data_IF_883940278671
#
_entry.id   IF_883940278671
#
_cell.length_a   1.000
_cell.length_b   1.000
_cell.length_c   1.000
_cell.angle_alpha   90.00
_cell.angle_beta   90.00
_cell.angle_gamma   90.00
#
_symmetry.space_group_name_H-M   'P 1'
#
loop_
_entity.id
_entity.type
_entity.pdbx_description
1 polymer ?
#
# COMPACT_ATOMS: atom_id res chain seq x y z
N UNK A 1 0.42 34.49 -6.53
CA UNK A 1 0.11 33.06 -7.47
C UNK A 1 -0.09 31.98 -6.01
N UNK A 2 -0.99 31.94 -5.22
CA UNK A 2 -0.71 31.36 -3.99
C UNK A 2 -1.81 29.94 -4.29
N UNK A 3 -2.41 29.71 -5.49
CA UNK A 3 -3.39 28.33 -6.19
C UNK A 3 -2.44 27.31 -6.27
N UNK A 4 -1.40 27.62 -6.90
CA UNK A 4 -0.67 26.75 -8.02
C UNK A 4 -0.19 25.85 -6.48
N UNK A 5 0.54 26.20 -5.46
CA UNK A 5 0.97 25.62 -4.91
C UNK A 5 0.41 25.04 -4.02
N UNK A 6 -1.10 25.08 -4.05
CA UNK A 6 -2.22 24.55 -3.30
C UNK A 6 -2.43 23.09 -4.25
N UNK A 7 -2.72 23.34 -5.33
CA UNK A 7 -2.93 22.20 -6.13
C UNK A 7 -2.01 21.18 -6.64
N UNK A 8 -0.17 21.41 -6.49
CA UNK A 8 0.46 20.74 -6.32
C UNK A 8 1.09 20.30 -5.11
N UNK A 9 -0.04 20.44 -4.09
CA UNK A 9 0.27 19.81 -2.76
C UNK A 9 -0.57 18.65 -3.03
N UNK A 10 -1.83 18.63 -3.15
CA UNK A 10 -2.83 17.72 -3.34
C UNK A 10 -2.75 16.92 -4.48
N UNK A 11 -2.21 17.08 -5.64
CA UNK A 11 -1.90 15.61 -6.37
C UNK A 11 -0.26 15.23 -5.83
N UNK A 12 0.17 15.90 -5.29
CA UNK A 12 1.58 15.30 -4.77
C UNK A 12 1.00 14.28 -3.82
N UNK A 13 0.20 14.68 -2.53
CA UNK A 13 -0.91 13.24 -1.88
C UNK A 13 -1.38 12.33 -2.60
N UNK A 14 -2.33 13.05 -3.19
CA UNK A 14 -2.63 11.64 -4.32
C UNK A 14 -2.09 10.77 -4.93
N UNK A 15 -0.80 11.46 -5.78
CA UNK A 15 0.29 10.24 -6.59
C UNK A 15 0.71 9.76 -5.29
N UNK A 16 1.25 10.25 -3.92
CA UNK A 16 1.66 9.23 -2.90
C UNK A 16 0.74 8.10 -2.21
N UNK A 17 -0.14 8.31 -2.93
CA UNK A 17 -1.77 7.08 -2.09
C UNK A 17 -1.43 6.41 -3.24
N UNK A 18 -1.52 6.89 -4.33
CA UNK A 18 -1.61 5.78 -6.04
C UNK A 18 -0.09 5.01 -5.65
N UNK A 19 0.70 5.53 -5.12
CA UNK A 19 2.23 4.85 -5.71
C UNK A 19 2.19 3.17 -4.07
N UNK A 20 1.45 3.61 -2.90
CA UNK A 20 1.10 2.90 -1.85
C UNK A 20 0.01 2.04 -2.54
N UNK A 21 -0.74 2.20 -2.67
CA UNK A 21 -1.77 1.35 -3.39
C UNK A 21 -1.33 0.43 -3.99
N UNK A 22 -0.44 0.69 -5.07
CA UNK A 22 0.25 0.00 -6.18
C UNK A 22 1.02 -0.77 -5.81
N UNK A 23 1.65 -0.66 -4.47
CA UNK A 23 2.85 -1.55 -3.82
C UNK A 23 1.91 -2.40 -3.23
N UNK A 24 1.22 -2.40 -2.10
CA UNK A 24 0.50 -3.24 -1.60
C UNK A 24 -0.24 -4.49 -2.88
N UNK A 25 -0.79 -3.61 -3.88
CA UNK A 25 -1.61 -4.53 -4.50
C UNK A 25 -0.51 -5.69 -5.37
N UNK A 26 0.54 -5.09 -5.92
CA UNK A 26 1.28 -6.07 -6.28
C UNK A 26 1.75 -6.88 -5.23
N UNK A 27 2.97 -6.45 -3.90
CA UNK A 27 3.13 -7.20 -2.74
C UNK A 27 2.18 -8.09 -2.15
N UNK A 28 1.21 -8.00 -2.64
CA UNK A 28 0.10 -8.85 -1.98
C UNK A 28 -0.27 -9.91 -2.91
N UNK A 29 -0.73 -9.48 -3.65
CA UNK A 29 -1.17 -10.53 -5.29
C UNK A 29 0.00 -11.55 -5.35
N UNK A 30 1.36 -10.89 -5.46
CA UNK A 30 2.10 -12.23 -5.53
C UNK A 30 2.40 -13.20 -4.37
N UNK A 31 1.90 -13.01 -3.22
CA UNK A 31 2.01 -13.63 -2.11
C UNK A 31 0.48 -14.64 -1.80
N UNK A 32 -0.62 -14.12 -2.08
CA UNK A 32 -1.53 -14.23 -1.66
C UNK A 32 -2.51 -15.14 -2.75
N UNK A 33 -2.08 -14.26 -4.13
CA UNK A 33 -3.10 -14.98 -5.24
C UNK A 33 -2.08 -16.44 -6.41
N UNK A 34 -1.73 -17.63 -5.73
CA UNK A 34 -0.74 -18.50 -6.40
C UNK A 34 -1.37 -19.26 -7.51
N UNK A 35 -2.65 -19.17 -7.74
CA UNK A 35 -3.15 -19.93 -8.69
C UNK A 35 -3.78 -18.79 -9.72
N UNK A 36 -4.40 -19.30 -10.38
CA UNK A 36 -5.49 -18.06 -10.93
C UNK A 36 -6.33 -18.01 -10.18
N UNK A 37 -7.49 -16.89 -9.85
CA UNK A 37 -8.18 -16.98 -8.96
C UNK A 37 -9.96 -17.12 -9.89
N UNK A 38 -10.58 -17.61 -9.04
CA UNK A 38 -12.26 -17.96 -9.41
C UNK A 38 -12.66 -16.79 -10.12
N UNK A 39 -14.13 -16.29 -10.33
CA UNK A 39 -15.15 -15.02 -10.33
C UNK A 39 -14.98 -14.51 -9.19
N UNK A 40 -14.40 -14.56 -7.97
CA UNK A 40 -14.06 -14.35 -6.66
C UNK A 40 -12.96 -14.97 -5.98
N UNK A 41 -12.47 -14.15 -5.01
CA UNK A 41 -11.49 -14.87 -4.44
C UNK A 41 -12.02 -15.73 -3.08
N UNK A 42 -11.98 -16.81 -2.84
CA UNK A 42 -12.10 -17.90 -1.88
C UNK A 42 -12.24 -17.35 -0.42
N UNK A 43 -11.81 -17.98 0.31
CA UNK A 43 -12.39 -17.08 1.64
C UNK A 43 -10.54 -16.63 2.44
N UNK A 44 -9.87 -17.75 1.79
CA UNK A 44 -8.48 -17.88 2.18
C UNK A 44 -7.79 -16.81 1.67
N UNK A 45 -7.77 -16.32 0.36
CA UNK A 45 -7.31 -15.38 -0.54
C UNK A 45 -7.59 -14.04 0.05
N UNK A 46 -9.33 -13.88 0.66
CA UNK A 46 -9.63 -12.83 1.15
C UNK A 46 -8.76 -12.36 2.54
N UNK A 47 -9.07 -13.40 3.19
CA UNK A 47 -8.25 -13.27 3.81
C UNK A 47 -6.62 -12.82 4.49
N UNK A 48 -5.81 -13.73 3.44
CA UNK A 48 -5.07 -13.66 3.35
C UNK A 48 -4.14 -11.46 2.67
N UNK A 49 -5.24 -11.47 1.64
CA UNK A 49 -5.15 -10.15 1.34
C UNK A 49 -5.16 -9.51 2.38
N UNK A 50 -6.19 -9.38 3.39
CA UNK A 50 -6.56 -8.55 4.30
C UNK A 50 -5.68 -8.28 5.02
N UNK A 51 -4.80 -9.26 5.73
CA UNK A 51 -3.59 -9.57 6.33
C UNK A 51 -2.13 -8.97 6.38
N UNK A 52 -1.79 -9.55 4.37
CA UNK A 52 -0.75 -8.72 4.14
C UNK A 52 -1.18 -7.65 3.73
N UNK A 53 -1.84 -7.16 3.88
CA UNK A 53 -1.89 -5.32 3.39
C UNK A 53 -2.24 -4.58 4.95
N UNK A 54 -2.32 -4.77 6.15
CA UNK A 54 -2.23 -4.65 7.14
C UNK A 54 -0.47 -5.07 7.49
N UNK A 55 -0.18 -5.83 7.42
CA UNK A 55 1.30 -6.01 7.87
C UNK A 55 2.45 -5.24 7.09
N UNK A 56 1.66 -4.81 6.03
CA UNK A 56 2.60 -4.16 4.89
C UNK A 56 2.89 -2.78 5.23
N UNK A 57 2.00 -2.41 5.96
CA UNK A 57 1.82 -0.98 6.34
C UNK A 57 2.33 -1.13 7.91
N UNK A 58 2.13 -1.83 8.55
CA UNK A 58 2.55 -1.69 10.16
C UNK A 58 4.55 -2.05 10.02
N UNK A 59 4.69 -2.81 9.26
CA UNK A 59 6.05 -3.20 8.69
C UNK A 59 6.87 -1.92 8.19
N UNK A 60 6.50 -1.20 6.98
CA UNK A 60 6.56 0.33 6.50
C UNK A 60 6.25 1.10 7.25
N UNK A 61 5.69 1.69 8.52
CA UNK A 61 5.66 2.32 10.08
C UNK A 61 7.06 1.88 10.76
N UNK A 62 6.91 0.82 10.93
CA UNK A 62 7.96 0.64 12.11
C UNK A 62 9.79 0.71 10.71
N UNK A 63 9.42 0.54 10.14
CA UNK A 63 10.53 0.77 9.21
C UNK A 63 10.90 2.43 9.11
N UNK A 64 10.12 3.24 8.49
CA UNK A 64 9.90 4.38 8.34
C UNK A 64 10.55 5.06 9.86
N UNK A 65 10.13 4.42 11.30
CA UNK A 65 10.50 5.36 12.62
C UNK A 65 11.38 4.64 12.56
N UNK A 66 12.03 3.64 12.50
CA UNK A 66 13.70 3.11 12.60
C UNK A 66 14.90 3.91 11.59
N UNK A 67 14.34 4.78 10.62
CA UNK A 67 14.99 5.75 9.96
C UNK A 67 14.83 6.82 10.57
N UNK A 68 13.96 7.40 10.75
CA UNK A 68 13.64 8.68 11.93
C UNK A 68 14.93 8.78 13.10
N UNK A 69 15.11 7.29 13.57
CA UNK A 69 15.44 6.83 15.12
C UNK A 69 17.04 7.00 14.62
N UNK A 70 17.95 6.95 13.53
CA UNK A 70 19.13 7.05 13.09
C UNK A 70 19.82 8.45 13.08
N UNK A 71 18.96 9.21 13.26
CA UNK A 71 19.29 10.71 12.70
C UNK A 71 19.49 11.32 14.00
#
# INVERSE_FOLDING_TARGET
>A
MPALSLNIAQEKERATVNEVVAKLTSSCWDKCVTATPGSKFSSSESNCLSYCAQRYMEMSMIIMKRFQSMH
#
